data_IF_786077798112
#
_entry.id   IF_786077798112
#
_cell.length_a   1.000
_cell.length_b   1.000
_cell.length_c   1.000
_cell.angle_alpha   90.00
_cell.angle_beta   90.00
_cell.angle_gamma   90.00
#
_symmetry.space_group_name_H-M   'P 1'
#
loop_
_entity.id
_entity.type
_entity.pdbx_description
1 polymer ?
#
# COMPACT_ATOMS: atom_id res chain seq x y z
N UNK A 1 18.03 -66.22 39.59
CA UNK A 1 18.55 -65.42 38.20
C UNK A 1 18.36 -64.22 38.37
N UNK A 2 18.99 -63.24 38.63
CA UNK A 2 18.96 -61.43 38.89
C UNK A 2 19.57 -60.69 37.85
N UNK A 3 19.02 -60.26 36.77
CA UNK A 3 19.70 -59.68 35.76
C UNK A 3 18.70 -58.99 34.91
N UNK A 4 17.42 -58.95 35.53
CA UNK A 4 16.31 -57.29 35.06
C UNK A 4 16.63 -57.05 35.58
N UNK A 5 16.91 -56.46 36.52
CA UNK A 5 16.84 -54.78 38.09
C UNK A 5 18.23 -54.17 37.50
N UNK A 6 19.19 -54.19 37.34
CA UNK A 6 20.11 -53.61 36.60
C UNK A 6 20.17 -52.63 35.46
N UNK A 7 19.49 -52.85 34.36
CA UNK A 7 19.01 -52.63 32.64
C UNK A 7 17.90 -51.65 33.38
N UNK A 8 17.02 -51.37 34.03
CA UNK A 8 15.93 -50.58 34.30
C UNK A 8 16.70 -49.60 35.10
N UNK A 9 17.64 -49.74 36.05
CA UNK A 9 17.90 -48.28 36.70
C UNK A 9 18.85 -47.49 35.88
N UNK A 10 20.04 -48.63 34.73
CA UNK A 10 20.81 -47.80 33.67
C UNK A 10 20.10 -47.16 32.61
N UNK A 11 18.72 -47.38 32.43
CA UNK A 11 17.85 -47.19 31.37
C UNK A 11 17.14 -46.07 32.04
N UNK A 12 17.05 -45.55 33.27
CA UNK A 12 16.08 -44.90 33.97
C UNK A 12 17.13 -43.67 34.43
N UNK A 13 18.20 -44.04 34.71
CA UNK A 13 19.11 -43.05 34.84
C UNK A 13 19.78 -41.70 33.75
N UNK A 14 19.77 -42.95 32.31
CA UNK A 14 19.73 -42.08 31.18
C UNK A 14 18.85 -41.57 30.48
N UNK A 15 17.65 -41.94 30.92
CA UNK A 15 16.76 -41.11 30.62
C UNK A 15 16.56 -39.52 31.38
N UNK A 16 16.92 -39.68 32.62
CA UNK A 16 16.89 -38.28 33.64
C UNK A 16 17.48 -37.84 32.74
N UNK A 17 18.99 -37.85 32.64
CA UNK A 17 20.19 -37.35 32.41
C UNK A 17 19.39 -36.79 30.90
N UNK A 18 19.35 -37.34 29.82
CA UNK A 18 18.62 -36.34 28.92
C UNK A 18 17.62 -35.29 29.17
N UNK A 19 16.59 -36.03 29.58
CA UNK A 19 15.52 -34.89 29.85
C UNK A 19 16.23 -33.65 30.75
N UNK A 20 16.99 -34.03 31.58
CA UNK A 20 18.01 -33.04 32.33
C UNK A 20 18.43 -31.96 31.46
N UNK A 21 19.20 -32.32 29.97
CA UNK A 21 20.22 -31.63 29.65
C UNK A 21 19.37 -31.10 28.45
N UNK A 22 17.95 -31.61 27.90
CA UNK A 22 16.84 -30.47 27.07
C UNK A 22 16.87 -29.46 28.03
N UNK A 23 15.88 -29.66 29.13
CA UNK A 23 15.79 -28.45 29.99
C UNK A 23 16.63 -27.29 29.63
N UNK A 24 17.66 -27.57 30.22
CA UNK A 24 19.01 -26.51 30.37
C UNK A 24 19.17 -25.86 28.99
N UNK A 25 18.96 -26.95 27.99
CA UNK A 25 18.94 -26.40 26.67
C UNK A 25 18.41 -25.11 26.28
N UNK A 26 16.90 -25.76 26.33
CA UNK A 26 15.59 -24.87 25.98
C UNK A 26 15.34 -23.86 26.79
N UNK A 27 16.05 -23.38 28.21
CA UNK A 27 16.03 -22.63 29.21
C UNK A 27 17.00 -21.75 28.75
N UNK A 28 18.37 -22.37 28.48
CA UNK A 28 19.48 -21.28 27.60
C UNK A 28 18.69 -20.54 26.16
N UNK A 29 18.23 -21.17 25.13
CA UNK A 29 18.39 -20.80 23.77
C UNK A 29 16.88 -19.80 24.18
N UNK A 30 15.59 -20.12 25.75
CA UNK A 30 14.86 -18.80 25.58
C UNK A 30 15.51 -17.65 26.32
N UNK A 31 16.74 -17.86 27.11
CA UNK A 31 17.45 -16.64 27.35
C UNK A 31 18.04 -15.70 26.32
N UNK A 32 18.45 -16.63 25.12
CA UNK A 32 19.27 -15.87 23.94
C UNK A 32 18.14 -15.28 23.33
N UNK A 33 16.97 -15.97 23.06
CA UNK A 33 16.25 -15.38 22.73
C UNK A 33 15.44 -14.09 23.00
N UNK A 34 15.56 -13.72 24.16
CA UNK A 34 15.26 -12.48 25.12
C UNK A 34 15.84 -12.32 24.90
N UNK A 35 17.27 -11.89 25.16
CA UNK A 35 18.31 -11.02 25.16
C UNK A 35 18.35 -10.83 23.57
N UNK A 36 18.18 -11.05 22.75
CA UNK A 36 18.28 -10.86 21.28
C UNK A 36 16.60 -10.02 20.64
N UNK A 37 15.47 -10.16 21.04
CA UNK A 37 14.49 -9.49 21.50
C UNK A 37 14.70 -7.82 21.91
N UNK A 38 15.25 -8.00 23.27
CA UNK A 38 15.91 -7.23 24.14
C UNK A 38 16.97 -6.36 23.02
N UNK A 39 18.39 -6.59 22.63
CA UNK A 39 18.93 -6.03 21.39
C UNK A 39 18.66 -5.68 20.27
N UNK A 40 17.09 -6.51 19.63
CA UNK A 40 16.21 -5.63 18.75
C UNK A 40 15.54 -4.19 19.21
N UNK A 41 15.25 -3.88 20.22
CA UNK A 41 14.87 -2.59 21.10
C UNK A 41 15.68 -1.73 20.76
N UNK A 42 16.99 -1.55 21.31
CA UNK A 42 18.75 -1.25 21.31
C UNK A 42 19.10 -1.04 19.89
N UNK A 43 18.11 -0.30 19.02
CA UNK A 43 18.80 -0.05 17.46
C UNK A 43 18.67 1.56 17.78
N UNK A 44 19.81 2.01 17.99
CA UNK A 44 19.83 3.62 17.78
C UNK A 44 18.53 3.72 16.81
N UNK A 45 17.49 4.62 17.37
CA UNK A 45 17.20 5.59 16.37
C UNK A 45 18.39 6.60 15.77
N UNK A 46 18.65 5.74 14.46
CA UNK A 46 19.76 6.66 13.88
C UNK A 46 18.67 7.74 13.11
N UNK A 47 19.16 8.87 14.29
CA UNK A 47 18.15 10.10 13.86
C UNK A 47 18.90 10.74 12.69
N UNK A 48 18.50 10.37 11.46
CA UNK A 48 18.83 10.59 10.50
C UNK A 48 18.85 11.98 9.98
N UNK A 49 20.22 13.03 10.27
CA UNK A 49 20.50 14.68 9.99
C UNK A 49 19.92 15.03 8.53
N UNK A 50 18.90 14.41 8.03
CA UNK A 50 18.69 14.14 6.08
C UNK A 50 16.75 14.56 6.64
N UNK A 51 16.65 15.66 6.07
CA UNK A 51 15.26 15.81 5.86
C UNK A 51 14.81 15.65 4.66
N UNK A 52 13.26 15.44 5.20
CA UNK A 52 12.36 14.19 4.00
C UNK A 52 11.33 15.10 4.10
N UNK A 53 11.06 15.53 2.21
CA UNK A 53 9.99 16.14 1.52
C UNK A 53 8.78 15.04 1.50
N UNK A 54 7.60 15.95 1.96
CA UNK A 54 6.23 15.00 1.67
C UNK A 54 5.12 15.77 0.76
N UNK A 55 4.69 15.54 -0.37
CA UNK A 55 3.44 15.29 -0.86
C UNK A 55 2.44 14.91 -0.83
N UNK A 56 1.04 15.33 -1.33
CA UNK A 56 0.71 14.41 -2.11
C UNK A 56 0.75 13.43 -3.43
N UNK A 57 0.42 12.21 -3.12
CA UNK A 57 0.96 11.31 -4.05
C UNK A 57 0.12 11.75 -5.48
N UNK A 58 -1.16 12.05 -5.28
CA UNK A 58 -2.38 12.06 -6.25
C UNK A 58 -3.28 13.17 -5.60
N UNK A 59 -3.00 14.00 -7.14
CA UNK A 59 -4.08 15.37 -6.92
C UNK A 59 -5.36 15.45 -8.07
N UNK A 60 -6.01 15.25 -7.82
CA UNK A 60 -7.46 14.98 -8.69
C UNK A 60 -7.81 17.14 -8.87
N UNK A 61 -8.13 17.39 -10.30
CA UNK A 61 -8.06 18.78 -10.64
C UNK A 61 -9.52 18.90 -11.40
N UNK A 62 -10.35 19.63 -11.33
CA UNK A 62 -11.15 19.77 -12.17
C UNK A 62 -10.90 20.51 -13.47
N UNK A 63 -11.18 20.89 -15.10
CA UNK A 63 -10.61 21.63 -16.46
C UNK A 63 -11.11 22.94 -15.28
N UNK A 64 -10.20 23.65 -16.22
CA UNK A 64 -10.28 24.91 -15.67
C UNK A 64 -10.20 25.28 -14.23
N UNK A 65 -9.83 24.19 -13.37
CA UNK A 65 -9.79 24.52 -11.69
C UNK A 65 -8.19 25.25 -11.38
N UNK A 66 -8.51 26.16 -9.74
CA UNK A 66 -6.60 25.73 -9.71
C UNK A 66 -7.42 25.28 -7.84
N UNK A 67 -6.05 24.63 -7.82
CA UNK A 67 -6.01 24.01 -6.39
C UNK A 67 -4.39 24.38 -6.03
N UNK A 68 -4.60 24.46 -4.51
CA UNK A 68 -2.83 24.85 -3.78
C UNK A 68 -2.50 23.40 -3.26
N UNK A 69 -1.47 23.47 -3.64
CA UNK A 69 -0.55 22.18 -3.21
C UNK A 69 0.47 22.65 -2.50
N UNK A 70 0.00 21.69 -0.99
CA UNK A 70 1.60 21.85 -0.14
C UNK A 70 2.12 20.77 0.21
N UNK A 71 3.96 21.51 0.07
CA UNK A 71 4.93 20.40 0.22
C UNK A 71 5.34 20.69 1.72
N UNK A 72 5.03 19.59 2.53
CA UNK A 72 5.96 19.55 4.04
C UNK A 72 7.38 19.03 4.24
N UNK A 73 7.85 19.17 5.22
CA UNK A 73 9.16 19.11 5.32
C UNK A 73 9.31 17.80 6.93
N UNK A 74 10.18 17.22 7.29
CA UNK A 74 10.08 15.89 8.24
C UNK A 74 10.35 17.16 9.48
N UNK A 75 11.28 18.37 9.12
CA UNK A 75 11.47 19.25 10.38
C UNK A 75 12.10 20.82 9.37
N UNK A 76 12.15 21.37 10.50
CA UNK A 76 12.39 22.98 9.37
C UNK A 76 14.00 22.56 8.64
N UNK A 77 13.63 23.59 7.72
CA UNK A 77 15.09 24.01 6.81
C UNK A 77 16.15 24.95 7.41
N UNK A 78 17.23 24.64 7.85
CA UNK A 78 18.43 25.18 8.15
C UNK A 78 18.25 26.19 7.51
N UNK A 79 18.01 26.09 5.85
CA UNK A 79 18.70 26.91 4.83
C UNK A 79 17.53 27.19 3.77
N UNK A 80 17.42 28.19 3.12
CA UNK A 80 16.07 27.93 1.60
C UNK A 80 16.08 27.29 1.11
N UNK A 81 15.49 26.51 0.62
CA UNK A 81 16.15 25.88 -0.39
C UNK A 81 14.86 25.82 -1.42
N UNK A 82 15.16 25.32 -2.63
CA UNK A 82 14.63 25.34 -3.96
C UNK A 82 14.01 23.82 -4.25
N UNK A 83 12.86 24.17 -4.29
CA UNK A 83 12.13 23.07 -5.18
C UNK A 83 11.76 23.09 -6.55
N UNK A 84 12.20 22.08 -7.36
CA UNK A 84 12.19 22.19 -8.82
C UNK A 84 11.07 21.17 -8.85
N UNK A 85 9.89 21.53 -9.72
CA UNK A 85 8.88 20.32 -10.71
C UNK A 85 9.42 19.93 -11.40
N UNK A 86 9.97 19.00 -11.90
CA UNK A 86 10.52 18.38 -12.87
C UNK A 86 9.49 17.34 -13.35
N UNK A 87 8.53 17.66 -14.54
CA UNK A 87 7.84 16.46 -15.58
C UNK A 87 8.40 15.48 -15.98
N UNK A 88 8.23 14.48 -15.38
CA UNK A 88 8.66 12.99 -15.94
C UNK A 88 7.62 12.49 -17.36
N UNK A 89 6.01 12.64 -16.71
CA UNK A 89 5.61 11.75 -18.00
C UNK A 89 4.46 13.14 -18.12
N UNK A 90 3.38 13.17 -18.99
CA UNK A 90 2.66 13.54 -20.01
C UNK A 90 1.48 12.96 -20.71
N UNK A 91 0.28 12.63 -20.68
CA UNK A 91 -0.57 11.96 -21.52
C UNK A 91 -0.59 12.88 -22.40
N UNK A 92 -0.50 14.56 -22.70
CA UNK A 92 -0.22 14.70 -24.08
C UNK A 92 0.89 15.35 -24.38
N UNK A 93 1.18 15.86 -25.62
CA UNK A 93 2.22 16.00 -26.20
C UNK A 93 3.58 16.89 -25.41
N UNK A 94 2.49 18.10 -24.78
CA UNK A 94 3.13 19.44 -24.18
C UNK A 94 2.13 19.14 -22.79
N UNK A 95 2.82 19.16 -21.45
CA UNK A 95 2.25 18.79 -20.35
C UNK A 95 1.42 20.74 -20.03
N UNK A 96 2.00 21.82 -20.57
CA UNK A 96 1.30 22.93 -20.26
C UNK A 96 0.26 23.20 -20.59
N UNK A 97 -0.24 22.39 -21.47
CA UNK A 97 -1.72 22.23 -22.34
C UNK A 97 -2.64 21.54 -21.40
N UNK A 98 -2.30 20.64 -20.27
CA UNK A 98 -2.87 20.02 -19.30
C UNK A 98 -3.25 20.38 -17.87
N UNK A 99 -1.85 21.05 -17.58
CA UNK A 99 -1.79 21.85 -16.34
C UNK A 99 -0.90 23.07 -16.18
N UNK A 100 -0.69 23.87 -15.49
CA UNK A 100 0.32 25.05 -14.91
C UNK A 100 0.79 24.60 -13.68
N UNK A 101 1.98 24.34 -13.84
CA UNK A 101 3.02 24.26 -12.51
C UNK A 101 3.79 25.16 -12.33
N UNK A 102 4.16 25.68 -11.15
CA UNK A 102 5.07 26.23 -10.76
C UNK A 102 6.65 26.08 -11.34
N UNK A 103 7.45 26.69 -12.03
CA UNK A 103 8.41 26.25 -12.38
C UNK A 103 10.03 25.72 -10.74
N UNK A 104 9.71 26.71 -10.01
CA UNK A 104 10.26 26.65 -8.38
C UNK A 104 9.21 27.10 -7.60
N UNK A 105 9.82 26.43 -6.34
CA UNK A 105 9.00 26.58 -5.36
C UNK A 105 9.78 27.06 -4.41
N UNK A 106 10.10 28.27 -3.12
CA UNK A 106 10.67 27.89 -2.33
C UNK A 106 10.59 27.76 -1.31
N UNK A 107 11.23 27.34 -0.62
CA UNK A 107 10.72 26.72 1.11
C UNK A 107 11.69 27.49 1.85
N UNK A 108 11.40 28.64 2.73
CA UNK A 108 11.89 29.14 2.97
C UNK A 108 12.62 28.49 4.37
N UNK A 109 14.00 29.48 5.11
CA UNK A 109 14.66 29.17 6.62
C UNK A 109 13.56 29.18 7.48
N UNK A 110 13.67 27.62 8.30
CA UNK A 110 12.97 27.55 9.43
C UNK A 110 11.39 27.26 9.13
N UNK A 111 11.28 27.58 7.71
CA UNK A 111 9.82 26.93 7.57
C UNK A 111 9.39 24.81 7.12
N UNK A 112 8.51 24.46 8.21
CA UNK A 112 8.10 23.29 7.28
C UNK A 112 7.07 23.01 6.44
N UNK A 113 6.41 23.88 5.91
CA UNK A 113 5.20 23.65 4.47
C UNK A 113 5.67 25.11 3.37
N UNK A 114 5.75 24.76 2.37
CA UNK A 114 5.32 25.50 1.29
C UNK A 114 4.05 25.06 0.78
N UNK A 115 3.58 26.15 0.23
CA UNK A 115 2.04 26.09 -0.97
C UNK A 115 1.95 26.67 -2.33
N UNK A 116 1.97 25.94 -3.08
CA UNK A 116 1.66 26.60 -4.25
C UNK A 116 0.40 26.09 -5.15
N UNK A 117 0.28 27.14 -6.08
CA UNK A 117 -0.73 26.86 -6.92
C UNK A 117 -0.80 26.51 -8.45
N UNK A 118 -1.44 25.17 -8.65
CA UNK A 118 -1.33 24.37 -9.84
C UNK A 118 -3.08 24.64 -10.64
N UNK A 119 -2.91 24.98 -11.78
CA UNK A 119 -4.06 25.45 -12.82
C UNK A 119 -4.44 24.37 -13.61
N UNK A 120 -5.39 23.48 -13.46
CA UNK A 120 -5.45 22.57 -14.30
C UNK A 120 -5.72 23.53 -15.98
N UNK A 121 -5.61 23.31 -16.63
CA UNK A 121 -6.32 23.60 -18.44
C UNK A 121 -6.90 22.39 -19.07
N UNK A 122 -6.48 21.35 -19.68
CA UNK A 122 -7.07 20.12 -20.18
C UNK A 122 -7.13 18.95 -19.37
N UNK A 123 -8.27 18.04 -19.66
CA UNK A 123 -8.28 16.89 -19.67
C UNK A 123 -6.77 16.13 -19.72
N UNK A 124 -6.35 15.35 -18.74
CA UNK A 124 -5.03 14.87 -18.84
C UNK A 124 -4.20 14.21 -17.79
N UNK A 125 -3.41 13.40 -17.90
CA UNK A 125 -3.07 12.81 -16.85
C UNK A 125 -1.53 13.34 -16.86
N UNK A 126 -0.78 14.14 -15.69
CA UNK A 126 0.95 14.59 -15.84
C UNK A 126 1.79 14.12 -14.70
N UNK A 127 3.11 13.49 -14.31
CA UNK A 127 3.41 13.08 -12.83
C UNK A 127 4.85 13.94 -13.30
N UNK A 128 4.49 14.59 -12.06
CA UNK A 128 5.94 15.14 -11.48
C UNK A 128 6.87 14.78 -10.83
N UNK A 129 8.28 15.09 -10.52
CA UNK A 129 9.22 14.57 -9.70
C UNK A 129 9.48 15.47 -8.77
N UNK A 130 9.69 15.66 -7.88
CA UNK A 130 10.30 16.82 -6.73
C UNK A 130 11.80 16.94 -6.76
N UNK A 131 12.70 17.79 -7.47
CA UNK A 131 14.19 17.92 -7.13
C UNK A 131 14.47 18.82 -6.30
N UNK A 132 15.27 18.74 -5.34
CA UNK A 132 15.57 19.74 -4.71
C UNK A 132 17.70 19.59 -5.18
N UNK A 133 17.89 21.09 -4.91
CA UNK A 133 19.14 21.69 -4.93
C UNK A 133 19.75 21.72 -3.88
N UNK A 134 19.24 21.64 -2.53
CA UNK A 134 19.89 20.92 -1.31
C UNK A 134 20.41 19.77 -1.01
N UNK A 135 21.72 19.92 -0.33
CA UNK A 135 22.30 18.76 0.16
C UNK A 135 21.61 17.99 1.17
N UNK A 136 20.66 19.25 2.28
CA UNK A 136 19.75 18.53 3.00
C UNK A 136 18.75 17.47 3.19
N UNK A 137 17.96 17.57 2.05
CA UNK A 137 17.15 16.65 1.56
C UNK A 137 18.15 15.23 0.86
N UNK A 138 17.12 14.31 1.55
CA UNK A 138 17.54 12.64 1.46
C UNK A 138 17.28 12.73 -0.49
N UNK A 139 18.01 12.10 -1.29
CA UNK A 139 17.38 11.90 -2.65
C UNK A 139 16.24 11.24 -3.16
N UNK A 140 15.58 10.71 -2.39
CA UNK A 140 14.15 9.84 -2.70
C UNK A 140 13.15 11.30 -3.13
N UNK A 141 13.15 11.31 -5.04
CA UNK A 141 12.40 12.20 -5.49
C UNK A 141 10.75 11.73 -5.55
N UNK A 142 10.41 12.83 -4.27
CA UNK A 142 8.80 12.75 -4.29
C UNK A 142 8.02 12.75 -5.52
N UNK A 143 7.32 11.63 -5.83
CA UNK A 143 6.54 11.72 -7.03
C UNK A 143 4.98 12.26 -6.74
N UNK A 144 4.66 13.27 -7.37
CA UNK A 144 2.97 13.99 -7.10
C UNK A 144 2.22 13.48 -8.74
N UNK A 145 1.27 12.86 -8.71
CA UNK A 145 0.47 12.62 -9.82
C UNK A 145 -0.55 13.47 -10.12
N UNK A 146 -0.57 14.68 -11.43
CA UNK A 146 -2.01 15.23 -11.31
C UNK A 146 -2.93 14.72 -12.52
N UNK A 147 -4.39 14.76 -11.89
CA UNK A 147 -5.21 13.74 -13.01
C UNK A 147 -5.90 15.30 -12.88
N UNK A 148 -6.29 15.43 -14.47
CA UNK A 148 -7.65 16.50 -14.74
C UNK A 148 -8.66 16.14 -15.23
N UNK A 149 -9.55 15.70 -14.63
CA UNK A 149 -11.10 15.49 -15.13
C UNK A 149 -11.53 16.39 -15.49
N UNK A 150 -12.72 16.36 -16.27
CA UNK A 150 -13.49 17.24 -17.02
C UNK A 150 -14.79 17.65 -15.95
N UNK A 151 -15.44 16.67 -15.02
CA UNK A 151 -15.88 16.99 -14.02
C UNK A 151 -16.45 16.45 -12.70
N UNK A 152 -16.34 16.94 -11.62
CA UNK A 152 -16.51 16.44 -10.39
C UNK A 152 -17.77 15.23 -10.19
N UNK A 153 -18.90 15.99 -10.74
CA UNK A 153 -19.95 15.59 -10.81
C UNK A 153 -20.42 14.32 -11.61
N UNK A 154 -19.69 14.38 -12.98
CA UNK A 154 -19.92 13.21 -13.99
C UNK A 154 -19.29 12.11 -13.52
N UNK A 155 -18.25 12.12 -12.63
CA UNK A 155 -16.71 11.45 -12.12
C UNK A 155 -18.01 10.31 -11.04
N UNK A 156 -18.91 11.05 -10.08
CA UNK A 156 -19.49 10.63 -9.15
C UNK A 156 -20.96 10.29 -9.86
N UNK A 157 -21.54 10.40 -10.32
CA UNK A 157 -22.95 9.90 -11.23
C UNK A 157 -22.13 8.74 -11.66
N UNK A 158 -21.13 8.66 -12.79
CA UNK A 158 -20.40 7.55 -13.09
C UNK A 158 -20.03 6.28 -12.25
N UNK A 159 -19.34 6.63 -11.33
CA UNK A 159 -19.47 5.87 -9.76
C UNK A 159 -20.64 5.44 -9.46
N UNK A 160 -21.72 5.98 -8.92
CA UNK A 160 -22.69 6.08 -8.74
C UNK A 160 -23.71 4.75 -9.25
N UNK A 161 -23.32 5.04 -10.73
CA UNK A 161 -23.94 4.22 -11.88
C UNK A 161 -23.64 2.67 -11.87
N UNK A 162 -21.95 2.58 -11.97
CA UNK A 162 -21.22 1.43 -11.85
C UNK A 162 -21.76 0.70 -10.21
N UNK A 163 -21.97 1.67 -9.65
CA UNK A 163 -22.28 0.67 -8.18
C UNK A 163 -23.82 0.19 -8.05
N UNK A 164 -24.86 0.81 -9.04
CA UNK A 164 -26.27 0.09 -9.09
C UNK A 164 -26.41 -0.74 -9.86
N UNK A 165 -25.34 -0.86 -10.79
CA UNK A 165 -25.04 -2.04 -11.96
C UNK A 165 -24.25 -3.48 -11.01
N UNK A 166 -23.64 -3.24 -10.66
CA UNK A 166 -23.15 -4.18 -9.87
C UNK A 166 -24.04 -4.51 -8.43
N UNK A 167 -24.77 -4.07 -8.04
CA UNK A 167 -25.97 -4.66 -7.03
C UNK A 167 -26.81 -5.35 -7.75
N UNK A 168 -27.59 -4.83 -9.36
CA UNK A 168 -28.50 -5.46 -10.09
C UNK A 168 -27.75 -6.30 -10.60
N UNK A 169 -27.16 -6.93 -11.26
CA UNK A 169 -26.50 -7.53 -11.57
C UNK A 169 -26.16 -8.94 -10.42
N UNK A 170 -25.69 -8.67 -8.96
CA UNK A 170 -25.59 -9.69 -8.20
C UNK A 170 -26.98 -10.13 -7.80
N UNK A 171 -27.81 -9.18 -7.43
CA UNK A 171 -29.05 -9.42 -7.24
C UNK A 171 -30.16 -10.61 -8.38
N UNK A 172 -29.72 -10.11 -9.25
CA UNK A 172 -30.03 -10.74 -10.83
C UNK A 172 -30.17 -12.50 -10.64
N UNK A 173 -28.66 -13.30 -9.55
CA UNK A 173 -28.83 -14.66 -9.50
C UNK A 173 -29.83 -15.05 -8.73
N UNK A 174 -30.28 -14.31 -7.30
CA UNK A 174 -31.04 -14.92 -6.32
C UNK A 174 -32.32 -15.28 -6.78
N UNK A 175 -33.52 -15.13 -8.01
CA UNK A 175 -34.15 -15.31 -7.88
C UNK A 175 -34.24 -16.89 -8.25
N UNK A 176 -33.32 -17.44 -9.47
CA UNK A 176 -33.09 -18.95 -9.15
C UNK A 176 -33.03 -19.77 -7.98
N UNK A 177 -32.22 -19.15 -7.16
CA UNK A 177 -32.03 -19.53 -6.10
C UNK A 177 -32.70 -19.65 -4.93
N UNK A 178 -33.55 -18.74 -5.09
CA UNK A 178 -35.02 -18.95 -4.03
C UNK A 178 -36.04 -19.60 -4.77
N UNK A 179 -36.80 -19.79 -5.97
CA UNK A 179 -37.05 -20.67 -6.50
C UNK A 179 -37.31 -22.03 -6.29
N UNK A 180 -35.82 -22.74 -6.26
CA UNK A 180 -35.00 -23.59 -6.06
C UNK A 180 -34.80 -24.12 -4.32
N UNK A 181 -34.87 -23.44 -3.42
CA UNK A 181 -34.66 -23.31 -2.66
C UNK A 181 -36.57 -23.94 -1.40
N UNK A 182 -37.19 -22.97 -2.12
CA UNK A 182 -38.95 -23.24 -2.00
C UNK A 182 -39.45 -24.59 -2.66
N UNK A 183 -38.50 -25.24 -3.65
CA UNK A 183 -39.12 -26.08 -4.25
C UNK A 183 -38.22 -27.42 -3.77
N UNK A 184 -37.75 -27.39 -2.90
CA UNK A 184 -36.51 -28.38 -2.25
C UNK A 184 -35.91 -29.01 -3.22
N UNK A 185 -35.69 -28.53 -4.72
CA UNK A 185 -35.35 -29.40 -5.87
C UNK A 185 -34.45 -28.38 -6.54
N UNK A 186 -33.14 -28.88 -7.29
CA UNK A 186 -32.21 -28.62 -8.08
C UNK A 186 -32.30 -28.68 -9.62
N UNK A 187 -33.50 -29.64 -9.92
CA UNK A 187 -33.66 -29.55 -11.12
C UNK A 187 -33.98 -29.25 -11.99
N UNK A 188 -32.53 -28.65 -12.92
CA UNK A 188 -32.86 -27.70 -14.05
C UNK A 188 -31.62 -26.54 -13.85
N UNK A 189 -30.60 -27.12 -12.45
CA UNK A 189 -29.80 -26.04 -12.08
C UNK A 189 -28.47 -26.94 -12.64
N UNK A 190 -27.60 -26.47 -13.37
CA UNK A 190 -26.16 -26.64 -13.88
C UNK A 190 -25.58 -26.53 -12.86
N UNK A 191 -25.10 -27.45 -11.87
CA UNK A 191 -24.05 -27.38 -11.21
C UNK A 191 -22.36 -27.16 -11.60
N UNK A 192 -21.68 -27.86 -12.70
CA UNK A 192 -20.54 -27.53 -13.18
C UNK A 192 -20.56 -25.84 -13.78
N UNK A 193 -21.85 -25.35 -14.30
CA UNK A 193 -21.63 -24.22 -14.73
C UNK A 193 -21.66 -23.05 -13.39
N UNK A 194 -22.87 -23.68 -12.54
CA UNK A 194 -22.46 -22.52 -11.06
C UNK A 194 -21.14 -22.42 -10.57
N UNK A 195 -20.04 -23.79 -10.25
CA UNK A 195 -19.39 -23.80 -10.22
C UNK A 195 -17.95 -23.35 -10.37
N UNK A 196 -17.93 -23.64 -12.17
CA UNK A 196 -17.00 -22.89 -13.07
C UNK A 196 -17.41 -21.05 -12.78
N UNK A 197 -18.25 -20.72 -12.84
CA UNK A 197 -18.02 -19.22 -12.17
C UNK A 197 -18.41 -18.84 -11.18
N UNK A 198 -18.44 -20.02 -10.10
CA UNK A 198 -17.96 -19.40 -8.55
C UNK A 198 -16.45 -19.46 -8.58
N UNK A 199 -15.80 -19.97 -9.26
CA UNK A 199 -14.32 -20.38 -9.35
C UNK A 199 -13.75 -19.26 -9.71
N UNK A 200 -14.48 -19.11 -10.71
CA UNK A 200 -13.89 -17.98 -11.78
C UNK A 200 -13.77 -16.53 -10.66
N UNK A 201 -15.19 -16.38 -10.30
CA UNK A 201 -15.12 -15.08 -9.37
C UNK A 201 -14.05 -15.04 -8.16
N UNK A 202 -13.92 -16.31 -7.57
CA UNK A 202 -12.68 -16.26 -6.50
C UNK A 202 -11.54 -15.99 -6.85
N UNK A 203 -10.76 -16.70 -8.10
CA UNK A 203 -9.55 -16.61 -8.50
C UNK A 203 -9.62 -15.17 -9.06
N UNK A 204 -10.56 -14.26 -9.95
CA UNK A 204 -10.03 -12.77 -9.93
C UNK A 204 -10.19 -11.97 -8.33
N UNK A 205 -11.24 -12.61 -7.55
CA UNK A 205 -10.85 -12.02 -6.37
C UNK A 205 -9.76 -12.08 -5.81
N UNK A 206 -9.05 -13.33 -5.84
CA UNK A 206 -7.64 -13.79 -5.07
C UNK A 206 -6.37 -12.73 -5.79
N UNK A 207 -6.41 -12.86 -7.39
CA UNK A 207 -6.04 -12.13 -8.15
C UNK A 207 -5.93 -10.60 -7.09
N UNK A 208 -7.15 -9.62 -8.16
CA UNK A 208 -7.28 -8.43 -7.11
C UNK A 208 -6.73 -8.02 -6.06
N UNK A 209 -6.87 -9.13 -4.99
CA UNK A 209 -6.58 -8.84 -3.65
C UNK A 209 -5.19 -8.95 -3.21
N UNK A 210 -4.48 -10.35 -4.03
CA UNK A 210 -3.08 -10.55 -3.98
C UNK A 210 -1.95 -9.73 -4.87
N UNK A 211 -2.87 -9.11 -5.69
CA UNK A 211 -2.15 -7.72 -6.00
C UNK A 211 -1.47 -6.28 -5.19
N UNK A 212 -2.73 -6.47 -4.19
CA UNK A 212 -2.37 -5.42 -2.82
C UNK A 212 -1.29 -5.77 -2.14
N UNK A 213 -1.05 -6.69 -2.18
CA UNK A 213 -0.15 -7.46 -1.26
C UNK A 213 1.41 -7.28 -1.64
N UNK A 214 1.58 -7.38 -2.86
CA UNK A 214 2.80 -7.07 -3.47
C UNK A 214 3.49 -5.24 -3.35
N UNK A 215 5.10 -5.06 -2.51
CA UNK A 215 4.91 -3.80 -2.84
C UNK A 215 5.55 -3.03 -3.85
N UNK A 216 5.89 -3.90 -4.64
CA UNK A 216 6.31 -3.71 -6.15
C UNK A 216 5.93 -2.89 -7.48
N UNK A 217 4.45 -2.82 -6.42
CA UNK A 217 3.15 -2.88 -7.64
C UNK A 217 2.85 -1.06 -7.34
N UNK A 218 2.91 -1.27 -6.00
CA UNK A 218 2.03 -0.12 -5.56
C UNK A 218 2.82 1.01 -5.91
N UNK A 219 4.74 1.05 -5.94
CA UNK A 219 5.37 1.62 -6.39
C UNK A 219 5.20 2.55 -8.11
N UNK A 220 4.95 1.48 -8.53
CA UNK A 220 5.08 1.42 -10.19
C UNK A 220 3.55 2.00 -10.87
N UNK A 221 2.14 1.41 -10.19
CA UNK A 221 0.94 2.03 -10.59
C UNK A 221 0.08 1.95 -9.86
N UNK A 222 -0.33 3.66 -9.51
CA UNK A 222 -1.56 4.27 -9.27
C UNK A 222 -2.97 3.83 -9.42
N UNK A 223 -3.04 2.71 -10.60
CA UNK A 223 -4.22 2.50 -11.27
C UNK A 223 -5.50 1.94 -10.38
N UNK A 224 -5.71 1.54 -9.13
CA UNK A 224 -6.09 0.91 -8.64
C UNK A 224 -6.39 1.79 -6.78
#
# INVERSE_FOLDING_TARGET
MPSGEENELSLFRAGSIHHFAEMVGLGLAKRLLSVQLLLLWTLPNISDSRVYLFAPAAVTLEEYSTANITITSSSPVNQSAVIQLNVTYSSKSNYTSVITVPEQVLLPVEATSVNFNVTARNVGQVTTHLISNSTDFNSLSVRIRFMVIRSNILSVISQVIGWMYFVAWSVSFYPQAYENWKRKSVVGLNFDFLALNLTGFIAYSVFNIGLFWVPYIKVTNPLL
#
